data_IF_474121073717
#
_entry.id   IF_474121073717
#
_cell.length_a   1.000
_cell.length_b   1.000
_cell.length_c   1.000
_cell.angle_alpha   90.00
_cell.angle_beta   90.00
_cell.angle_gamma   90.00
#
_symmetry.space_group_name_H-M   'P 1'
#
loop_
_entity.id
_entity.type
_entity.pdbx_description
1 polymer ?
#
# COMPACT_ATOMS: atom_id res chain seq x y z
N UNK A 1 13.51 -18.83 3.70
CA UNK A 1 14.35 -17.69 2.64
C UNK A 1 15.48 -17.30 2.82
N UNK A 2 16.32 -16.69 2.01
CA UNK A 2 18.00 -16.82 1.91
C UNK A 2 17.49 -15.01 1.35
N UNK A 3 18.37 -13.78 1.65
CA UNK A 3 18.59 -12.78 1.31
C UNK A 3 18.61 -12.45 -0.46
N UNK A 4 19.23 -13.01 -0.96
CA UNK A 4 18.77 -13.24 -2.48
C UNK A 4 18.21 -13.28 -3.08
N UNK A 5 17.06 -14.51 -2.38
CA UNK A 5 15.36 -15.01 -2.98
C UNK A 5 14.67 -13.68 -2.31
N UNK A 6 14.91 -13.17 -1.89
CA UNK A 6 13.50 -12.01 -1.44
C UNK A 6 13.91 -10.53 -2.55
N UNK A 7 15.31 -10.73 -2.96
CA UNK A 7 16.34 -9.54 -3.93
C UNK A 7 15.48 -10.09 -5.04
N UNK A 8 15.43 -11.55 -5.38
CA UNK A 8 14.94 -12.13 -6.96
C UNK A 8 13.50 -12.06 -6.79
N UNK A 9 12.93 -11.96 -5.45
CA UNK A 9 11.24 -12.26 -5.69
C UNK A 9 10.75 -10.28 -6.06
N UNK A 10 11.70 -9.42 -5.29
CA UNK A 10 11.70 -7.79 -5.46
C UNK A 10 11.37 -7.60 -6.69
N UNK A 11 12.49 -7.62 -7.50
CA UNK A 11 13.26 -7.57 -9.00
C UNK A 11 12.51 -8.27 -9.75
N UNK A 12 11.92 -9.07 -9.59
CA UNK A 12 10.58 -9.74 -10.67
C UNK A 12 9.48 -9.04 -10.62
N UNK A 13 9.23 -8.76 -9.20
CA UNK A 13 7.82 -7.77 -9.58
C UNK A 13 7.80 -6.60 -10.08
N UNK A 14 8.83 -6.10 -8.77
CA UNK A 14 9.60 -4.18 -9.84
C UNK A 14 9.42 -4.41 -11.14
N UNK A 15 10.23 -5.26 -11.59
CA UNK A 15 10.33 -5.42 -13.29
C UNK A 15 8.75 -5.50 -13.90
N UNK A 16 8.16 -6.32 -13.36
CA UNK A 16 6.89 -6.25 -13.97
C UNK A 16 5.78 -5.05 -13.71
N UNK A 17 5.86 -4.10 -12.87
CA UNK A 17 5.34 -3.66 -12.22
C UNK A 17 5.70 -1.98 -13.26
N UNK A 18 7.21 -2.78 -13.54
CA UNK A 18 7.66 -0.93 -14.13
C UNK A 18 6.92 -1.29 -16.03
N UNK A 19 6.98 -2.86 -16.03
CA UNK A 19 6.54 -3.10 -17.61
C UNK A 19 4.58 -2.92 -17.63
N UNK A 20 4.09 -3.10 -16.60
CA UNK A 20 2.91 -2.53 -16.64
C UNK A 20 2.85 -1.64 -16.38
N UNK A 21 3.30 -0.17 -16.08
CA UNK A 21 3.21 1.32 -16.15
C UNK A 21 3.58 1.44 -17.26
N UNK A 22 3.96 0.87 -17.93
CA UNK A 22 4.62 1.31 -19.84
C UNK A 22 3.68 0.61 -20.60
N UNK A 23 3.05 -0.17 -20.20
CA UNK A 23 1.45 -0.45 -21.23
C UNK A 23 0.47 0.93 -21.41
N UNK A 24 0.85 2.17 -20.32
CA UNK A 24 -0.18 3.13 -20.71
C UNK A 24 0.59 3.76 -21.51
N UNK A 25 1.59 3.84 -22.14
CA UNK A 25 1.93 3.97 -23.03
C UNK A 25 1.53 3.76 -24.23
N UNK A 26 1.12 3.27 -24.50
CA UNK A 26 0.58 2.24 -26.09
C UNK A 26 -0.69 2.99 -26.19
N UNK A 27 -0.45 3.56 -27.04
CA UNK A 27 -1.80 3.91 -27.86
C UNK A 27 -3.03 3.75 -28.39
N UNK A 28 -3.04 2.43 -28.11
CA UNK A 28 -3.87 1.04 -27.58
C UNK A 28 -5.01 1.13 -26.53
N UNK A 29 -3.99 1.90 -25.60
CA UNK A 29 -4.42 2.03 -24.16
C UNK A 29 -5.46 3.43 -24.09
N UNK A 30 -4.66 4.61 -24.80
CA UNK A 30 -4.85 6.15 -24.46
C UNK A 30 -6.57 6.08 -24.34
N UNK A 31 -7.07 5.55 -25.21
CA UNK A 31 -8.88 6.16 -25.41
C UNK A 31 -9.32 5.44 -24.44
N UNK A 32 -8.99 4.13 -23.29
CA UNK A 32 -10.00 3.65 -22.31
C UNK A 32 -9.15 4.85 -21.00
N UNK A 33 -7.67 5.68 -21.04
CA UNK A 33 -7.58 6.68 -19.58
C UNK A 33 -8.47 7.78 -20.09
N UNK A 34 -9.10 8.04 -21.24
CA UNK A 34 -9.94 9.04 -21.42
C UNK A 34 -11.45 8.83 -21.69
N UNK A 35 -12.05 7.79 -21.36
CA UNK A 35 -13.29 7.32 -21.42
C UNK A 35 -13.66 7.54 -19.84
N UNK A 36 -14.92 8.31 -20.21
CA UNK A 36 -16.02 8.48 -19.05
C UNK A 36 -16.22 7.10 -18.44
N UNK A 37 -16.32 6.07 -19.03
CA UNK A 37 -16.48 4.53 -18.73
C UNK A 37 -15.15 4.07 -17.70
N UNK A 38 -14.64 3.82 -16.63
CA UNK A 38 -14.26 3.44 -16.38
C UNK A 38 -13.78 2.26 -15.91
N UNK A 39 -14.53 1.03 -16.10
CA UNK A 39 -14.41 -0.41 -16.32
C UNK A 39 -13.73 -1.26 -16.74
N UNK A 40 -13.11 -0.45 -18.12
CA UNK A 40 -12.05 -1.47 -18.88
C UNK A 40 -11.26 -1.66 -18.40
N UNK A 41 -10.48 -0.33 -17.92
CA UNK A 41 -9.33 0.07 -16.78
C UNK A 41 -9.18 -0.39 -15.62
N UNK A 42 -10.46 -0.76 -15.10
CA UNK A 42 -10.28 -1.42 -13.85
C UNK A 42 -10.32 -3.31 -14.23
N UNK A 43 -10.56 -3.37 -15.00
CA UNK A 43 -10.23 -4.96 -15.80
C UNK A 43 -9.21 -5.14 -16.09
N UNK A 44 -8.61 -4.38 -16.61
CA UNK A 44 -6.60 -4.45 -17.01
C UNK A 44 -5.93 -4.25 -15.69
N UNK A 45 -6.39 -3.75 -14.75
CA UNK A 45 -5.57 -3.19 -13.19
C UNK A 45 -6.13 -4.53 -12.94
N UNK A 46 -6.84 -5.24 -12.59
CA UNK A 46 -7.37 -6.28 -12.10
C UNK A 46 -6.40 -7.87 -12.20
N UNK A 47 -6.61 -7.63 -14.15
CA UNK A 47 -5.86 -8.36 -14.72
C UNK A 47 -4.45 -8.68 -14.73
N UNK A 48 -3.91 -7.47 -14.48
CA UNK A 48 -2.46 -6.69 -13.95
C UNK A 48 -2.03 -7.58 -12.55
N UNK A 49 -3.30 -7.14 -11.70
CA UNK A 49 -2.67 -7.16 -10.30
C UNK A 49 -2.89 -9.19 -10.16
N UNK A 50 -3.48 -9.82 -11.04
CA UNK A 50 -3.97 -11.61 -10.91
C UNK A 50 -2.56 -12.13 -11.24
N UNK A 51 -2.15 -11.46 -12.50
CA UNK A 51 -1.05 -12.04 -12.73
C UNK A 51 0.37 -11.66 -12.08
N UNK A 52 0.43 -10.53 -11.46
CA UNK A 52 1.21 -10.21 -10.50
C UNK A 52 0.73 -10.88 -9.16
N UNK A 53 0.05 -10.99 -8.43
CA UNK A 53 -0.42 -12.07 -7.55
C UNK A 53 -0.50 -13.41 -7.44
N UNK A 54 -0.16 -14.02 -8.90
CA UNK A 54 0.12 -15.19 -9.48
C UNK A 54 2.07 -15.25 -8.99
N UNK A 55 2.88 -14.43 -9.61
CA UNK A 55 4.39 -14.08 -9.88
C UNK A 55 4.52 -14.25 -8.47
N UNK A 56 3.98 -13.63 -7.23
CA UNK A 56 4.50 -13.33 -6.00
C UNK A 56 3.84 -14.74 -5.83
N UNK A 57 3.07 -15.47 -5.76
CA UNK A 57 2.72 -16.62 -5.31
C UNK A 57 3.66 -17.87 -5.36
N UNK A 58 3.85 -18.21 -7.25
CA UNK A 58 5.08 -18.57 -7.12
C UNK A 58 6.20 -18.57 -6.78
N UNK A 59 6.90 -17.34 -7.10
CA UNK A 59 7.97 -17.23 -6.40
C UNK A 59 8.68 -17.55 -4.97
N UNK A 60 7.39 -17.13 -3.85
CA UNK A 60 7.29 -16.91 -2.61
C UNK A 60 6.52 -18.49 -2.40
N UNK A 61 6.80 -19.50 -3.07
CA UNK A 61 6.41 -20.75 -2.50
C UNK A 61 7.21 -21.13 -2.97
N UNK A 62 8.41 -20.84 -4.09
CA UNK A 62 9.79 -21.86 -4.28
C UNK A 62 10.71 -21.39 -3.10
N UNK A 63 10.87 -20.29 -2.65
CA UNK A 63 11.74 -20.10 -1.76
C UNK A 63 11.99 -19.59 -0.52
N UNK A 64 9.82 -19.82 -0.07
CA UNK A 64 9.99 -19.75 1.38
C UNK A 64 8.61 -20.92 1.62
N UNK A 65 8.40 -20.87 2.32
CA UNK A 65 7.36 -21.89 3.01
C UNK A 65 5.94 -21.81 2.96
N UNK A 66 5.09 -22.33 2.78
CA UNK A 66 3.79 -22.10 2.72
C UNK A 66 2.82 -20.97 3.37
N UNK A 67 3.36 -20.90 4.63
CA UNK A 67 2.47 -20.62 5.79
C UNK A 67 3.34 -18.89 5.56
N UNK A 68 4.11 -18.22 5.03
CA UNK A 68 4.62 -17.09 4.70
C UNK A 68 3.98 -16.41 3.66
N UNK A 69 2.57 -17.44 3.04
CA UNK A 69 1.63 -16.90 1.91
C UNK A 69 0.10 -16.42 2.89
N UNK A 70 0.26 -17.59 3.80
CA UNK A 70 -1.43 -17.92 4.63
C UNK A 70 -1.38 -17.06 5.91
N UNK A 71 -0.08 -16.70 6.29
CA UNK A 71 -0.50 -15.88 7.35
C UNK A 71 -1.04 -14.49 7.85
N UNK A 72 -0.67 -13.98 6.90
CA UNK A 72 -1.49 -12.34 6.74
C UNK A 72 -2.96 -12.37 5.93
N UNK A 73 -3.40 -13.34 5.85
CA UNK A 73 -5.04 -13.60 5.87
C UNK A 73 -5.36 -14.43 6.69
N UNK A 74 -5.54 -14.58 7.35
CA UNK A 74 -6.11 -14.65 9.08
C UNK A 74 -7.27 -13.56 8.96
N UNK A 75 -8.36 -14.20 8.73
CA UNK A 75 -9.47 -13.79 8.85
C UNK A 75 -9.93 -12.86 9.95
N UNK A 76 -9.63 -12.92 11.43
CA UNK A 76 -9.30 -12.20 12.11
C UNK A 76 -8.36 -10.76 12.11
N UNK A 77 -7.67 -10.83 11.45
CA UNK A 77 -6.37 -9.69 11.38
C UNK A 77 -6.77 -8.71 10.19
N UNK A 78 -7.79 -9.58 9.29
CA UNK A 78 -8.41 -8.46 8.46
C UNK A 78 -9.62 -7.96 8.80
N UNK A 79 -10.36 -8.20 10.03
CA UNK A 79 -11.75 -8.12 10.51
C UNK A 79 -10.94 -6.68 11.54
N UNK A 80 -10.41 -7.08 12.41
CA UNK A 80 -9.63 -5.98 12.86
C UNK A 80 -9.18 -4.93 12.24
N UNK A 81 -8.74 -5.06 10.99
CA UNK A 81 -7.90 -4.06 10.10
C UNK A 81 -9.05 -3.09 9.39
N UNK A 82 -9.89 -3.94 8.63
CA UNK A 82 -11.27 -3.28 8.73
C UNK A 82 -11.99 -2.43 9.66
N UNK A 83 -11.76 -2.62 10.86
CA UNK A 83 -12.35 -2.14 11.91
C UNK A 83 -12.30 -0.78 11.98
N UNK A 84 -10.52 -0.89 11.81
CA UNK A 84 -9.28 0.17 12.36
C UNK A 84 -9.14 1.30 11.48
N UNK A 85 -9.36 0.36 10.41
CA UNK A 85 -9.32 1.34 8.74
C UNK A 85 -10.45 2.17 8.40
N UNK A 86 -11.82 1.24 8.81
CA UNK A 86 -13.07 2.49 8.71
C UNK A 86 -12.74 3.02 10.05
N UNK A 87 -13.07 3.47 11.45
CA UNK A 87 -12.58 4.00 12.10
C UNK A 87 -11.38 5.24 12.15
N UNK A 88 -10.18 5.15 11.18
CA UNK A 88 -9.31 5.76 11.12
C UNK A 88 -10.12 6.47 9.74
N UNK A 89 -10.85 6.12 8.70
CA UNK A 89 -11.25 6.65 7.99
C UNK A 89 -12.36 7.82 8.10
N UNK A 90 -13.26 7.15 9.05
CA UNK A 90 -14.02 7.88 9.00
C UNK A 90 -13.75 9.33 10.35
N UNK A 91 -12.79 9.25 11.18
CA UNK A 91 -12.11 9.85 12.12
C UNK A 91 -11.31 11.27 11.10
N UNK A 92 -10.78 10.57 10.05
CA UNK A 92 -10.21 11.51 9.35
C UNK A 92 -10.89 12.28 8.86
N UNK A 93 -12.56 11.36 7.55
CA UNK A 93 -13.79 12.65 7.53
C UNK A 93 -14.19 13.22 8.37
N UNK A 94 -14.59 13.00 9.63
CA UNK A 94 -15.07 14.27 10.42
C UNK A 94 -14.31 15.27 10.71
N UNK A 95 -12.79 14.92 10.64
CA UNK A 95 -11.75 16.09 11.10
C UNK A 95 -11.93 17.10 9.64
N UNK A 96 -11.76 16.54 8.05
CA UNK A 96 -12.07 17.25 7.12
C UNK A 96 -13.45 18.32 7.23
N UNK A 97 -14.67 17.64 7.84
CA UNK A 97 -15.92 18.31 7.60
C UNK A 97 -15.42 19.81 8.22
N UNK A 98 -15.06 19.69 9.07
CA UNK A 98 -15.00 20.68 10.20
C UNK A 98 -13.86 21.61 9.61
N UNK A 99 -12.80 21.26 8.86
CA UNK A 99 -11.97 22.22 8.21
C UNK A 99 -12.56 23.01 6.81
N UNK A 100 -13.19 21.65 6.16
CA UNK A 100 -13.61 21.80 4.58
C UNK A 100 -15.31 21.95 4.31
N UNK A 101 -16.41 22.77 4.81
CA UNK A 101 -17.68 22.91 4.75
C UNK A 101 -18.22 22.85 3.12
N UNK A 102 -17.77 23.44 2.50
CA UNK A 102 -18.40 23.27 1.38
C UNK A 102 -18.09 22.12 -0.29
N UNK A 103 -16.97 21.67 0.24
CA UNK A 103 -16.40 20.25 -0.31
C UNK A 103 -17.39 19.04 -0.23
N UNK A 104 -17.94 18.84 1.45
CA UNK A 104 -18.70 17.79 1.89
C UNK A 104 -19.89 17.48 0.82
N UNK A 105 -20.48 18.19 0.92
CA UNK A 105 -21.86 18.23 -0.04
C UNK A 105 -21.73 17.84 -1.66
N UNK A 106 -20.74 17.39 -2.64
CA UNK A 106 -20.45 16.67 -3.50
C UNK A 106 -20.24 15.57 -3.42
N UNK A 107 -19.40 15.24 -1.75
CA UNK A 107 -19.27 14.07 -1.62
C UNK A 107 -19.39 13.28 -1.55
N UNK A 108 -20.85 13.38 -0.59
CA UNK A 108 -21.93 12.69 0.05
C UNK A 108 -22.63 12.11 -0.61
N UNK A 109 -22.81 12.26 -2.30
CA UNK A 109 -23.75 12.10 -3.04
C UNK A 109 -23.62 10.37 -3.46
N UNK A 110 -24.46 9.89 -4.01
CA UNK A 110 -24.66 8.63 -4.04
C UNK A 110 -23.79 7.93 -5.65
N UNK A 111 -23.97 8.92 -6.20
CA UNK A 111 -23.40 8.74 -7.30
C UNK A 111 -21.95 8.78 -7.56
N UNK A 112 -21.37 9.64 -6.48
CA UNK A 112 -20.16 9.41 -5.86
C UNK A 112 -19.51 8.43 -5.71
N UNK A 113 -20.46 7.92 -4.14
CA UNK A 113 -19.93 6.20 -3.54
C UNK A 113 -19.77 5.16 -4.91
N UNK A 114 -20.83 5.52 -5.69
CA UNK A 114 -20.95 4.49 -7.02
C UNK A 114 -19.98 4.64 -8.05
N UNK A 115 -19.10 5.53 -7.74
CA UNK A 115 -17.96 5.75 -8.48
C UNK A 115 -16.54 5.11 -7.81
N UNK A 116 -16.61 5.15 -6.79
CA UNK A 116 -15.17 5.08 -5.91
C UNK A 116 -15.28 4.00 -5.44
N UNK A 117 -16.42 3.49 -4.88
CA UNK A 117 -16.48 1.91 -4.72
C UNK A 117 -16.06 0.73 -5.33
N UNK A 118 -16.41 1.24 -6.52
CA UNK A 118 -15.42 -0.19 -7.48
C UNK A 118 -14.20 0.17 -7.80
N UNK A 119 -13.44 1.44 -7.77
CA UNK A 119 -11.88 1.77 -7.86
C UNK A 119 -11.45 1.50 -6.66
N UNK A 120 -11.99 1.55 -5.59
CA UNK A 120 -11.35 1.29 -4.25
C UNK A 120 -10.82 -0.11 -4.00
N UNK A 121 -12.03 -1.43 -3.96
CA UNK A 121 -12.02 -2.45 -3.84
C UNK A 121 -11.58 -2.93 -4.80
N UNK A 122 -11.55 -2.53 -6.01
CA UNK A 122 -11.02 -3.82 -7.44
C UNK A 122 -9.66 -3.00 -8.32
N UNK A 123 -9.54 -1.73 -7.49
CA UNK A 123 -8.19 -1.69 -8.02
C UNK A 123 -7.11 -1.19 -6.99
N UNK A 124 -7.37 0.24 -5.77
CA UNK A 124 -6.59 0.15 -5.16
C UNK A 124 -6.64 -0.68 -3.65
N UNK A 125 -7.51 -1.35 -3.81
CA UNK A 125 -7.22 -2.31 -2.62
C UNK A 125 -5.97 -3.25 -3.03
N UNK A 126 -6.36 -3.94 -4.25
CA UNK A 126 -5.16 -4.99 -5.01
C UNK A 126 -4.29 -4.73 -4.77
N UNK A 127 -4.04 -3.27 -4.97
CA UNK A 127 -2.62 -2.89 -5.93
C UNK A 127 -1.81 -2.62 -4.42
N UNK A 128 -2.36 -1.83 -3.47
CA UNK A 128 -1.79 -1.66 -1.96
C UNK A 128 -1.26 -3.27 -1.17
N UNK A 129 -2.70 -3.74 -1.35
CA UNK A 129 -2.06 -5.46 -1.04
C UNK A 129 -0.73 -5.77 -1.06
N UNK A 130 -1.01 -5.98 -2.70
CA UNK A 130 0.21 -6.39 -3.41
C UNK A 130 1.60 -5.65 -2.79
N UNK A 131 1.78 -4.38 -3.12
CA UNK A 131 2.90 -3.75 -2.25
C UNK A 131 3.53 -3.88 -1.25
N UNK A 132 2.08 -3.70 -0.32
CA UNK A 132 2.61 -3.74 1.34
C UNK A 132 3.41 -5.66 1.94
N UNK A 133 2.66 -6.04 0.84
CA UNK A 133 2.95 -7.56 0.91
C UNK A 133 4.88 -7.80 0.79
N UNK A 134 4.60 -7.22 -0.88
CA UNK A 134 6.16 -7.13 -1.13
C UNK A 134 6.96 -6.40 -0.36
N UNK A 135 6.83 -5.13 -0.23
CA UNK A 135 7.62 -4.02 0.22
C UNK A 135 7.94 -3.99 1.81
N UNK A 136 7.22 -4.84 2.52
CA UNK A 136 6.80 -4.41 4.17
C UNK A 136 6.71 -5.24 4.86
N UNK A 137 5.26 -6.74 4.80
CA UNK A 137 5.25 -8.05 5.31
C UNK A 137 7.05 -8.62 4.64
N UNK A 138 7.13 -9.22 3.53
CA UNK A 138 8.56 -10.19 3.16
C UNK A 138 9.63 -9.66 4.18
N UNK A 139 10.28 -8.50 3.69
CA UNK A 139 11.25 -8.10 4.33
C UNK A 139 11.17 -8.60 6.17
N UNK A 140 10.16 -7.63 6.82
CA UNK A 140 9.79 -8.21 8.14
C UNK A 140 9.94 -9.25 8.49
N UNK A 141 9.04 -10.44 7.35
CA UNK A 141 9.24 -11.89 7.57
C UNK A 141 10.90 -12.38 7.71
N UNK A 142 11.88 -12.04 6.43
CA UNK A 142 12.86 -12.47 6.32
C UNK A 142 13.63 -11.96 7.55
N UNK A 143 13.44 -10.73 7.91
CA UNK A 143 14.68 -10.40 9.47
C UNK A 143 14.00 -11.39 10.23
N UNK A 144 13.05 -11.56 10.88
CA UNK A 144 12.76 -12.32 11.83
C UNK A 144 12.81 -14.12 11.91
N UNK A 145 12.99 -14.41 10.83
CA UNK A 145 12.95 -15.92 10.10
C UNK A 145 14.49 -16.32 10.28
N UNK A 146 15.62 -14.99 9.90
CA UNK A 146 17.12 -14.92 9.94
C UNK A 146 17.60 -14.48 11.21
N UNK A 147 17.03 -13.82 12.51
CA UNK A 147 16.86 -13.83 13.31
C UNK A 147 17.87 -12.44 13.14
N UNK A 148 18.09 -11.50 12.54
CA UNK A 148 18.73 -10.51 11.99
C UNK A 148 19.29 -9.27 12.77
N UNK A 149 20.35 -8.84 13.39
CA UNK A 149 20.24 -7.84 14.86
C UNK A 149 19.83 -6.85 13.96
N UNK A 150 19.38 -6.03 15.10
CA UNK A 150 18.84 -4.42 14.35
C UNK A 150 19.53 -3.71 13.54
N UNK A 151 20.89 -3.62 13.36
CA UNK A 151 21.57 -2.89 12.26
C UNK A 151 21.58 -3.64 11.07
N UNK A 152 21.66 -4.65 10.90
CA UNK A 152 21.18 -5.70 9.62
C UNK A 152 19.37 -5.77 9.08
N UNK A 153 18.99 -5.69 10.50
CA UNK A 153 17.26 -5.21 9.85
C UNK A 153 16.95 -3.69 9.41
N UNK A 154 17.64 -3.28 9.95
CA UNK A 154 17.16 -1.15 9.37
C UNK A 154 17.82 -1.38 7.68
N UNK A 155 19.49 -1.84 7.75
CA UNK A 155 20.13 -1.67 6.64
C UNK A 155 18.94 -2.48 5.65
N UNK A 156 18.43 -3.79 5.89
CA UNK A 156 17.54 -4.30 5.12
C UNK A 156 16.45 -2.93 4.70
N UNK A 157 15.65 -3.11 5.85
CA UNK A 157 14.54 -2.38 5.10
C UNK A 157 14.62 -0.53 5.01
N UNK A 158 15.98 -0.32 5.02
CA UNK A 158 16.06 0.80 4.30
C UNK A 158 16.45 0.62 3.01
N UNK A 159 17.70 -0.76 2.56
CA UNK A 159 17.55 -1.13 1.09
C UNK A 159 16.57 -1.24 -0.01
N UNK A 160 15.03 -1.98 1.17
CA UNK A 160 13.91 -2.25 0.64
C UNK A 160 13.18 -0.93 -0.09
N UNK A 161 13.48 0.37 0.81
CA UNK A 161 12.84 1.09 0.64
C UNK A 161 13.51 2.14 -0.43
N UNK A 162 14.62 2.24 -0.47
CA UNK A 162 15.50 2.60 -1.53
C UNK A 162 14.58 2.06 -3.11
N UNK A 163 14.25 0.77 -2.80
CA UNK A 163 14.51 0.06 -3.83
C UNK A 163 13.05 0.28 -4.40
N UNK A 164 12.20 0.22 -3.09
CA UNK A 164 10.77 0.58 -3.32
C UNK A 164 10.41 1.90 -4.17
N UNK A 165 11.12 2.92 -4.12
CA UNK A 165 10.80 4.51 -4.10
C UNK A 165 11.75 4.10 -6.01
N UNK A 166 12.28 3.48 -6.17
CA UNK A 166 13.05 3.40 -7.46
C UNK A 166 12.41 2.88 -8.75
N UNK A 167 11.26 1.63 -7.93
CA UNK A 167 10.14 1.50 -8.92
C UNK A 167 9.00 2.35 -8.73
N UNK A 168 8.93 3.32 -8.64
CA UNK A 168 8.08 4.57 -8.68
C UNK A 168 9.02 5.50 -9.68
N UNK A 169 9.90 5.52 -9.88
CA UNK A 169 10.48 6.48 -10.94
C UNK A 169 10.19 6.64 -12.64
N UNK A 170 9.26 5.10 -13.43
CA UNK A 170 8.74 5.39 -14.49
C UNK A 170 7.21 6.26 -14.37
N UNK A 171 6.71 6.02 -13.19
CA UNK A 171 5.59 6.37 -13.16
C UNK A 171 5.40 7.95 -12.50
N UNK A 172 6.35 8.63 -11.90
CA UNK A 172 6.89 9.99 -11.45
C UNK A 172 7.35 10.75 -12.95
N UNK A 173 8.67 10.12 -13.61
CA UNK A 173 8.94 11.03 -14.86
C UNK A 173 8.03 11.11 -15.60
N UNK A 174 7.73 9.83 -16.13
CA UNK A 174 6.85 9.83 -17.51
C UNK A 174 5.85 9.74 -17.51
N UNK A 175 5.26 9.42 -16.43
CA UNK A 175 3.85 9.30 -16.48
C UNK A 175 2.68 10.73 -16.17
N UNK A 176 3.61 10.98 -15.13
CA UNK A 176 3.18 11.73 -13.76
C UNK A 176 3.82 13.93 -14.60
N UNK A 177 4.91 13.21 -15.07
CA UNK A 177 5.52 14.31 -15.78
C UNK A 177 6.20 15.26 -14.33
N UNK A 178 6.65 14.54 -13.05
CA UNK A 178 7.11 14.99 -12.04
C UNK A 178 8.37 14.82 -12.10
N UNK A 179 9.66 16.16 -11.25
CA UNK A 179 10.53 16.14 -11.38
C UNK A 179 11.11 15.41 -10.02
N UNK A 180 12.50 14.37 -10.45
CA UNK A 180 12.91 13.57 -9.23
C UNK A 180 12.67 13.35 -8.19
N UNK A 181 12.72 14.45 -7.35
CA UNK A 181 13.23 14.99 -6.13
C UNK A 181 11.45 14.71 -5.43
N UNK A 182 10.47 14.49 -6.78
CA UNK A 182 9.23 14.30 -5.92
C UNK A 182 8.90 13.29 -5.52
N UNK A 183 10.28 12.00 -5.61
CA UNK A 183 10.74 10.46 -5.53
C UNK A 183 10.37 10.71 -3.34
N UNK A 184 10.99 11.74 -3.05
CA UNK A 184 10.52 12.16 -2.03
C UNK A 184 9.47 11.81 -1.25
N UNK A 185 8.57 11.63 -1.67
CA UNK A 185 7.10 11.39 -1.50
C UNK A 185 7.04 9.70 -1.34
N UNK A 186 7.37 9.06 -2.36
CA UNK A 186 7.07 7.36 -2.45
C UNK A 186 8.23 7.02 -1.37
N UNK A 187 9.28 7.56 -0.88
CA UNK A 187 10.59 6.83 0.15
C UNK A 187 9.75 7.24 1.27
N UNK A 188 9.30 8.78 1.90
CA UNK A 188 8.87 9.20 2.85
C UNK A 188 7.24 8.23 3.22
N UNK A 189 6.74 8.21 2.55
CA UNK A 189 5.50 7.40 2.69
C UNK A 189 5.78 5.67 2.84
N UNK A 190 6.69 5.42 2.25
CA UNK A 190 7.07 4.20 1.91
C UNK A 190 7.92 4.33 3.51
N UNK A 191 8.80 4.64 4.11
CA UNK A 191 9.26 4.81 5.33
C UNK A 191 8.16 4.65 6.44
N UNK A 192 7.05 5.57 6.36
CA UNK A 192 5.62 5.49 7.55
C UNK A 192 5.28 4.02 7.28
N UNK A 193 4.62 3.88 6.17
CA UNK A 193 3.97 2.35 6.05
C UNK A 193 5.00 1.45 6.90
N UNK A 194 6.43 1.42 6.64
CA UNK A 194 7.22 0.37 7.24
C UNK A 194 6.63 0.27 8.97
N UNK A 195 7.39 1.66 9.48
CA UNK A 195 6.94 1.65 10.31
C UNK A 195 5.31 1.48 10.94
N UNK A 196 4.64 1.76 10.47
CA UNK A 196 3.31 1.19 10.89
C UNK A 196 2.90 -0.27 10.77
N UNK A 197 3.90 -0.96 9.95
CA UNK A 197 3.55 -2.21 9.65
C UNK A 197 4.34 -3.50 10.67
N UNK A 198 5.74 -2.75 10.87
CA UNK A 198 6.44 -2.70 12.14
C UNK A 198 5.81 -2.65 13.62
N UNK A 199 5.01 -1.58 13.82
CA UNK A 199 4.42 -1.16 15.05
C UNK A 199 3.27 -2.42 14.96
N UNK A 200 2.47 -2.57 13.89
CA UNK A 200 1.29 -3.20 14.29
C UNK A 200 1.41 -4.27 13.95
N UNK A 201 1.83 -4.88 13.22
CA UNK A 201 2.73 -6.25 12.43
C UNK A 201 1.15 -6.94 11.72
N UNK A 202 0.44 -6.03 11.23
CA UNK A 202 -1.14 -6.17 10.64
C UNK A 202 -0.54 -5.74 9.12
N UNK A 203 -0.99 -6.95 8.10
CA UNK A 203 -0.92 -6.57 7.11
C UNK A 203 -2.42 -5.84 6.53
N UNK A 204 -3.03 -6.59 6.84
CA UNK A 204 -4.45 -5.60 6.35
C UNK A 204 -4.83 -4.23 6.51
N UNK A 205 -4.22 -4.10 7.83
CA UNK A 205 -4.64 -2.36 8.34
C UNK A 205 -3.67 -1.53 7.69
N UNK A 206 -2.43 -1.73 7.49
CA UNK A 206 -1.33 -1.59 6.40
C UNK A 206 -1.88 -1.36 4.90
N UNK A 207 -1.96 -2.00 4.66
CA UNK A 207 -3.52 -2.29 3.16
C UNK A 207 -3.99 -1.51 3.13
N UNK A 208 -5.44 -1.59 3.71
CA UNK A 208 -6.48 -1.05 3.94
C UNK A 208 -5.97 0.76 4.08
N UNK A 209 -4.96 1.17 5.09
CA UNK A 209 -4.57 2.67 5.12
C UNK A 209 -3.91 3.43 3.96
N UNK A 210 -3.11 2.40 2.99
CA UNK A 210 -2.50 2.53 1.70
C UNK A 210 -3.22 2.74 0.53
N UNK A 211 -4.47 1.27 1.03
CA UNK A 211 -5.62 1.55 -0.05
C UNK A 211 -6.09 3.07 -0.05
N UNK A 212 -6.85 3.91 1.35
CA UNK A 212 -7.58 5.16 1.00
C UNK A 212 -7.08 6.37 1.06
N UNK A 213 -5.57 5.84 1.06
CA UNK A 213 -4.28 6.97 0.75
C UNK A 213 -4.08 7.28 -1.20
N UNK A 214 -4.30 5.78 -1.80
CA UNK A 214 -4.11 6.13 -3.07
C UNK A 214 -5.24 6.41 -3.78
N UNK A 215 -6.46 6.12 -3.21
CA UNK A 215 -7.57 6.86 -3.48
C UNK A 215 -8.64 6.99 -2.20
N UNK A 216 -8.43 7.95 -2.19
CA UNK A 216 -9.30 8.92 -0.54
C UNK A 216 -10.72 9.02 -1.55
N UNK A 217 -11.37 8.75 -1.05
CA UNK A 217 -12.79 9.04 -1.29
C UNK A 217 -13.79 10.25 -0.90
N UNK A 218 -12.33 10.70 0.50
CA UNK A 218 -13.06 12.04 0.82
C UNK A 218 -11.63 12.66 1.92
N UNK A 219 -10.50 12.18 1.60
CA UNK A 219 -9.36 13.18 1.70
C UNK A 219 -8.91 14.00 0.56
N UNK A 220 -9.51 14.35 -0.20
CA UNK A 220 -8.87 15.63 -1.25
C UNK A 220 -10.35 16.20 -2.25
N UNK A 221 -10.96 17.39 -1.76
CA UNK A 221 -11.22 17.98 -2.32
C UNK A 221 -9.22 18.87 -2.97
N UNK A 222 -9.03 19.07 -3.97
CA UNK A 222 -7.89 18.96 -4.89
C UNK A 222 -6.68 18.53 -4.36
N UNK A 223 -6.11 17.70 -4.55
CA UNK A 223 -5.31 16.63 -4.82
C UNK A 223 -3.95 16.88 -3.87
N UNK A 224 -3.70 18.42 -3.12
CA UNK A 224 -2.41 18.61 -2.77
C UNK A 224 -2.39 18.47 -1.52
N UNK A 225 -2.94 18.07 -0.64
CA UNK A 225 -2.87 18.60 0.90
C UNK A 225 -3.60 16.61 1.33
N UNK A 226 -2.36 15.90 1.45
CA UNK A 226 -2.28 14.24 2.24
C UNK A 226 -1.82 14.20 3.20
N UNK A 227 -2.33 14.78 4.20
CA UNK A 227 -2.06 14.50 5.83
C UNK A 227 -1.92 13.25 6.35
N UNK A 228 -0.79 12.79 7.06
CA UNK A 228 -0.71 11.34 7.35
C UNK A 228 -0.61 11.38 9.04
N UNK A 229 -0.64 12.62 9.54
CA UNK A 229 -0.26 13.05 10.75
C UNK A 229 -1.64 12.08 11.78
N UNK A 230 -2.43 12.12 11.72
CA UNK A 230 -3.54 10.98 12.13
C UNK A 230 -3.01 9.64 12.35
N UNK A 231 -2.55 9.30 11.26
CA UNK A 231 -2.49 7.57 11.14
C UNK A 231 -0.84 7.25 11.87
N UNK A 232 0.28 7.96 11.53
CA UNK A 232 1.12 8.20 12.29
C UNK A 232 0.90 8.52 13.89
N UNK A 233 0.16 8.89 14.30
CA UNK A 233 -0.24 9.24 15.95
C UNK A 233 -0.99 7.71 16.18
N UNK A 234 -1.84 7.38 15.21
CA UNK A 234 -2.76 6.13 15.10
C UNK A 234 -1.81 4.91 15.82
N UNK A 235 -1.06 4.76 14.57
CA UNK A 235 0.61 3.62 15.02
C UNK A 235 1.02 3.52 16.03
N UNK A 236 1.69 4.96 16.54
CA UNK A 236 2.58 5.25 17.70
C UNK A 236 1.53 4.85 18.95
N UNK A 237 0.57 5.23 19.17
CA UNK A 237 -0.21 4.82 20.24
C UNK A 237 -0.66 3.63 20.43
N UNK A 238 -0.70 2.99 19.30
CA UNK A 238 -0.62 1.26 19.22
C UNK A 238 0.53 0.45 19.55
N UNK A 239 1.94 1.03 18.89
CA UNK A 239 2.99 0.49 19.12
C UNK A 239 3.09 0.71 21.09
N UNK A 240 2.99 1.72 21.61
CA UNK A 240 3.74 1.86 22.95
C UNK A 240 2.34 1.33 23.68
N UNK A 241 0.62 1.19 23.11
CA UNK A 241 -0.12 -0.07 23.85
C UNK A 241 0.33 -1.25 23.76
N UNK A 242 0.98 -2.20 22.53
CA UNK A 242 1.32 -3.25 22.58
C UNK A 242 2.21 -3.62 23.34
N UNK A 243 3.83 -2.41 23.38
CA UNK A 243 4.55 -2.76 24.19
C UNK A 243 4.39 -2.90 25.50
N UNK A 244 3.89 -1.79 25.76
CA UNK A 244 3.16 -1.94 27.47
C UNK A 244 2.50 -3.06 27.84
N UNK A 245 1.91 -3.69 26.96
CA UNK A 245 0.82 -4.79 27.66
C UNK A 245 1.96 -6.32 27.54
N UNK A 246 2.72 -5.75 26.88
CA UNK A 246 3.62 -7.14 26.67
C UNK A 246 5.02 -6.95 27.43
N UNK A 247 5.56 -5.77 28.26
CA UNK A 247 6.16 -5.73 29.64
C UNK A 247 5.66 -6.15 30.80
N UNK A 248 3.60 -6.36 30.75
CA UNK A 248 3.39 -6.26 31.82
C UNK A 248 3.21 -7.97 31.99
N UNK A 249 3.24 -9.02 31.30
CA UNK A 249 2.89 -10.61 30.76
C UNK A 249 3.69 -10.93 30.96
N UNK A 250 5.49 -10.35 30.99
CA UNK A 250 6.88 -10.87 31.77
C UNK A 250 6.76 -10.47 32.98
#
# INVERSE_FOLDING_TARGET
MKTWQLWVILLANGLFALLANLLFYFKVIEPMRFSANKWPLIGLGLMVYSVQAMLIYFLVKKYADLHWLLIPFKAKDWLWGLAIGVLVWLGANIFLALRLPGDIQRLISTRGFERFLPIFLLNSLPGALIEEYLFRYLPVRLAESRRLTRERTLLLFLAVLVFFTATHIPAYLWQYNNPLWSLWSPFTMGAAYFFVYYATRNLAFVTLFHAFYNNSWMLVGRSEIRDYSLVIVASIIWFFWRTSRRNRLL
#
